data_IF_500508265562
#
_entry.id   IF_500508265562
#
_cell.length_a   1.000
_cell.length_b   1.000
_cell.length_c   1.000
_cell.angle_alpha   90.00
_cell.angle_beta   90.00
_cell.angle_gamma   90.00
#
_symmetry.space_group_name_H-M   'P 1'
#
loop_
_entity.id
_entity.type
_entity.pdbx_description
1 polymer ?
#
# COMPACT_ATOMS: atom_id res chain seq x y z
N UNK A 1 16.96 34.98 -48.89
CA UNK A 1 18.08 34.57 -48.82
C UNK A 1 19.29 35.07 -47.58
N UNK A 2 18.92 33.96 -46.44
CA UNK A 2 19.72 34.77 -44.86
C UNK A 2 20.80 33.92 -44.51
N UNK A 3 21.85 33.22 -45.63
CA UNK A 3 23.07 32.22 -45.61
C UNK A 3 23.81 33.36 -46.65
N UNK A 4 24.57 34.43 -46.26
CA UNK A 4 25.73 35.17 -47.42
C UNK A 4 26.60 34.36 -46.16
N UNK A 5 27.89 34.38 -47.29
CA UNK A 5 29.61 34.37 -46.28
C UNK A 5 29.87 35.24 -46.02
N UNK A 6 29.35 36.65 -46.40
CA UNK A 6 29.59 38.04 -45.45
C UNK A 6 28.61 38.23 -44.38
N UNK A 7 27.60 37.67 -44.48
CA UNK A 7 26.71 37.65 -42.77
C UNK A 7 27.61 36.76 -41.89
N UNK A 8 28.06 36.09 -42.04
CA UNK A 8 29.10 34.86 -41.07
C UNK A 8 30.09 35.57 -40.53
N UNK A 9 30.84 36.02 -41.82
CA UNK A 9 32.01 37.12 -41.28
C UNK A 9 31.78 38.33 -40.22
N UNK A 10 30.57 39.17 -40.44
CA UNK A 10 30.43 40.18 -39.89
C UNK A 10 29.98 39.76 -38.12
N UNK A 11 29.22 38.34 -38.33
CA UNK A 11 28.81 37.54 -36.75
C UNK A 11 30.28 37.44 -35.87
N UNK A 12 30.80 36.85 -36.82
CA UNK A 12 32.41 36.40 -35.98
C UNK A 12 32.87 37.42 -35.84
N UNK A 13 33.00 38.64 -36.60
CA UNK A 13 33.59 39.56 -36.08
C UNK A 13 33.18 40.50 -34.93
N UNK A 14 31.90 40.35 -34.94
CA UNK A 14 31.01 41.41 -33.42
C UNK A 14 31.32 40.57 -32.60
N UNK A 15 31.61 39.04 -32.44
CA UNK A 15 31.79 37.95 -31.70
C UNK A 15 33.31 38.42 -31.30
N UNK A 16 34.02 38.43 -32.16
CA UNK A 16 35.70 38.77 -31.54
C UNK A 16 35.81 40.18 -30.81
N UNK A 17 34.55 41.23 -31.13
CA UNK A 17 35.00 42.87 -30.25
C UNK A 17 34.39 42.24 -29.74
N UNK A 18 32.87 41.51 -28.68
CA UNK A 18 32.53 41.81 -27.37
C UNK A 18 32.69 40.22 -27.05
N UNK A 19 33.63 39.77 -27.43
CA UNK A 19 33.69 38.37 -26.50
C UNK A 19 33.02 38.07 -25.01
N UNK A 20 32.84 38.97 -24.15
CA UNK A 20 32.70 38.80 -23.47
C UNK A 20 30.87 39.09 -23.28
N UNK A 21 30.33 39.69 -23.30
CA UNK A 21 28.86 39.98 -23.78
C UNK A 21 28.16 38.62 -24.82
N UNK A 22 28.93 38.04 -25.95
CA UNK A 22 29.01 36.92 -26.37
C UNK A 22 28.56 35.66 -25.35
N UNK A 23 29.73 35.46 -24.73
CA UNK A 23 29.76 34.33 -23.66
C UNK A 23 28.87 34.41 -22.43
N UNK A 24 28.59 35.67 -21.40
CA UNK A 24 27.62 35.84 -20.96
C UNK A 24 26.50 35.66 -21.60
N UNK A 25 25.87 36.05 -22.71
CA UNK A 25 24.25 35.77 -23.44
C UNK A 25 24.30 34.60 -23.41
N UNK A 26 25.27 33.54 -24.17
CA UNK A 26 25.46 32.14 -24.28
C UNK A 26 25.51 31.27 -23.30
N UNK A 27 26.40 31.76 -22.01
CA UNK A 27 25.89 31.20 -20.92
C UNK A 27 24.72 31.30 -20.11
N UNK A 28 23.55 32.78 -20.67
CA UNK A 28 22.14 32.34 -19.75
C UNK A 28 21.33 31.45 -20.13
N UNK A 29 21.93 31.40 -21.44
CA UNK A 29 20.97 30.56 -22.79
C UNK A 29 21.12 29.04 -22.23
N UNK A 30 22.44 28.72 -22.19
CA UNK A 30 23.03 27.18 -21.17
C UNK A 30 22.32 26.81 -20.25
N UNK A 31 22.47 27.66 -19.05
CA UNK A 31 21.73 27.40 -17.90
C UNK A 31 20.50 27.12 -18.10
N UNK A 32 19.66 28.30 -18.95
CA UNK A 32 18.33 28.21 -19.20
C UNK A 32 17.40 26.63 -20.07
N UNK A 33 18.57 26.51 -20.75
CA UNK A 33 18.42 24.80 -21.08
C UNK A 33 18.50 23.70 -19.89
N UNK A 34 19.69 24.14 -19.52
CA UNK A 34 20.01 23.27 -18.47
C UNK A 34 19.10 22.60 -17.32
N UNK A 35 18.30 23.95 -16.77
CA UNK A 35 17.18 24.03 -15.63
C UNK A 35 16.48 23.31 -16.10
N UNK A 36 15.49 23.53 -17.22
CA UNK A 36 14.56 23.08 -18.41
C UNK A 36 14.97 21.53 -18.02
N UNK A 37 15.73 20.97 -19.04
CA UNK A 37 15.88 19.47 -18.67
C UNK A 37 15.90 19.05 -17.21
N UNK A 38 16.59 19.44 -16.26
CA UNK A 38 16.47 19.18 -14.80
C UNK A 38 14.91 19.21 -14.77
N UNK A 39 14.06 20.10 -14.60
CA UNK A 39 12.84 20.02 -14.24
C UNK A 39 12.01 19.49 -15.20
N UNK A 40 11.98 19.24 -16.03
CA UNK A 40 11.14 18.38 -17.25
C UNK A 40 11.37 16.95 -16.68
N UNK A 41 12.86 16.54 -16.73
CA UNK A 41 13.54 15.05 -15.68
C UNK A 41 12.68 14.79 -14.39
N UNK A 42 13.11 15.61 -13.94
CA UNK A 42 11.96 15.47 -12.43
C UNK A 42 10.98 15.21 -12.63
N UNK A 43 10.20 16.27 -13.41
CA UNK A 43 9.01 16.09 -14.03
C UNK A 43 8.36 14.75 -14.58
N UNK A 44 8.87 14.23 -14.88
CA UNK A 44 8.97 12.90 -15.54
C UNK A 44 9.32 11.58 -14.60
N UNK A 45 10.17 11.78 -14.28
CA UNK A 45 10.35 10.69 -13.09
C UNK A 45 9.53 10.72 -11.64
N UNK A 46 8.58 12.07 -11.45
CA UNK A 46 8.06 12.35 -10.59
C UNK A 46 6.61 11.27 -11.00
N UNK A 47 6.16 11.89 -12.19
CA UNK A 47 5.15 11.01 -12.98
C UNK A 47 5.31 9.82 -12.69
N UNK A 48 6.37 9.10 -13.16
CA UNK A 48 6.46 7.77 -13.39
C UNK A 48 6.60 7.06 -11.94
N UNK A 49 7.50 7.77 -10.63
CA UNK A 49 7.01 7.20 -9.52
C UNK A 49 5.18 7.44 -9.10
N UNK A 50 4.52 8.54 -9.05
CA UNK A 50 3.60 8.16 -8.89
C UNK A 50 2.84 7.13 -9.35
N UNK A 51 3.05 6.78 -11.04
CA UNK A 51 2.21 5.16 -11.44
C UNK A 51 2.53 4.47 -10.93
N UNK A 52 3.95 3.83 -10.29
CA UNK A 52 4.38 3.12 -9.68
C UNK A 52 3.78 3.04 -8.41
N UNK A 53 3.63 3.86 -7.64
CA UNK A 53 3.09 4.05 -6.69
C UNK A 53 1.53 3.62 -6.44
N UNK A 54 0.64 3.87 -7.86
CA UNK A 54 -0.55 3.67 -7.76
C UNK A 54 -1.24 2.03 -8.84
N UNK A 55 0.57 1.51 -9.26
CA UNK A 55 0.45 -0.16 -9.89
C UNK A 55 0.54 -0.75 -8.39
N UNK A 56 1.08 -0.80 -7.43
CA UNK A 56 1.12 -1.56 -6.22
C UNK A 56 0.45 -2.40 -5.36
N UNK A 57 -0.81 -1.51 -6.04
CA UNK A 57 -2.33 -2.76 -5.38
C UNK A 57 -3.64 -2.53 -6.37
N UNK A 58 -4.53 -3.59 -6.19
CA UNK A 58 -5.42 -4.09 -7.00
C UNK A 58 -6.27 -2.68 -7.50
N UNK A 59 -6.45 -2.25 -8.80
CA UNK A 59 -7.09 -0.80 -9.17
C UNK A 59 -8.58 -0.54 -8.28
N UNK A 60 -9.36 -1.72 -8.52
CA UNK A 60 -10.78 -1.54 -8.18
C UNK A 60 -10.74 -1.91 -6.24
N UNK A 61 -10.18 -1.19 -5.45
CA UNK A 61 -10.42 -1.37 -3.95
C UNK A 61 -10.39 0.18 -3.26
N UNK A 62 -11.31 0.04 -2.28
CA UNK A 62 -11.39 1.35 -1.50
C UNK A 62 -11.26 0.93 -0.06
N UNK A 63 -10.23 1.72 0.47
CA UNK A 63 -9.90 1.50 1.82
C UNK A 63 -10.28 2.02 3.09
N UNK A 64 -10.69 1.02 4.09
CA UNK A 64 -11.66 2.23 4.97
C UNK A 64 -11.07 1.77 6.25
N UNK A 65 -10.94 2.83 6.91
CA UNK A 65 -9.97 2.65 8.39
C UNK A 65 -10.98 3.47 9.30
N UNK A 66 -11.42 2.71 10.28
CA UNK A 66 -12.12 3.78 11.61
C UNK A 66 -11.11 5.01 12.01
N UNK A 67 -12.00 5.98 12.43
CA UNK A 67 -11.36 7.09 12.92
C UNK A 67 -12.16 7.72 14.11
N UNK A 68 -11.90 8.61 14.77
CA UNK A 68 -12.74 9.06 16.15
C UNK A 68 -13.68 10.42 15.52
N UNK A 69 -14.70 10.35 15.95
CA UNK A 69 -15.58 11.31 15.63
C UNK A 69 -15.12 12.96 15.83
N UNK A 70 -15.89 13.51 15.32
CA UNK A 70 -14.96 14.83 15.48
C UNK A 70 -16.87 15.89 15.93
N UNK A 71 -17.83 15.14 15.64
CA UNK A 71 -19.05 16.53 15.94
C UNK A 71 -19.59 15.16 17.41
N UNK A 72 -20.30 15.64 18.34
CA UNK A 72 -20.90 15.23 18.96
C UNK A 72 -22.67 14.28 18.20
N UNK A 73 -22.84 13.80 18.43
CA UNK A 73 -24.01 13.06 17.45
C UNK A 73 -25.06 12.06 18.21
N UNK A 74 -26.57 12.31 18.45
CA UNK A 74 -27.35 11.28 19.08
C UNK A 74 -27.09 10.99 20.37
N UNK A 75 -26.54 11.81 21.13
CA UNK A 75 -25.93 11.60 22.84
C UNK A 75 -24.67 10.89 22.68
N UNK A 76 -23.87 10.74 22.09
CA UNK A 76 -22.65 10.53 21.77
C UNK A 76 -21.82 11.94 22.07
N UNK A 77 -20.52 11.84 22.52
CA UNK A 77 -19.61 13.16 22.88
C UNK A 77 -18.74 12.82 21.27
N UNK A 78 -17.96 13.90 21.09
CA UNK A 78 -17.17 14.10 20.12
C UNK A 78 -16.10 12.89 20.46
N UNK A 79 -14.94 12.65 20.01
CA UNK A 79 -13.43 12.25 20.17
C UNK A 79 -13.91 10.49 20.39
N UNK A 80 -15.15 10.13 20.17
CA UNK A 80 -15.66 8.66 20.36
C UNK A 80 -14.73 7.68 19.23
N UNK A 81 -13.89 6.64 19.63
CA UNK A 81 -13.04 5.82 18.77
C UNK A 81 -14.37 5.31 18.09
N UNK A 82 -14.27 5.01 16.98
CA UNK A 82 -14.87 3.89 15.90
C UNK A 82 -14.51 2.65 15.25
N UNK A 83 -15.06 1.58 15.91
CA UNK A 83 -14.41 0.45 15.51
C UNK A 83 -14.83 -0.35 14.63
N UNK A 84 -14.62 -1.11 14.03
CA UNK A 84 -14.64 -2.03 12.82
C UNK A 84 -14.89 -3.65 13.80
N UNK A 85 -15.84 -4.46 13.66
CA UNK A 85 -15.62 -6.09 14.25
C UNK A 85 -15.83 -6.51 13.07
N UNK A 86 -15.90 -8.11 13.19
CA UNK A 86 -16.13 -9.14 12.05
C UNK A 86 -17.77 -8.95 11.46
N UNK A 87 -18.73 -8.34 12.59
CA UNK A 87 -19.86 -8.52 12.34
C UNK A 87 -20.20 -6.99 11.40
N UNK A 88 -19.59 -6.17 11.44
CA UNK A 88 -19.82 -4.96 10.48
C UNK A 88 -19.11 -5.84 9.02
N UNK A 89 -18.11 -6.80 8.98
CA UNK A 89 -17.35 -7.31 7.70
C UNK A 89 -18.81 -7.91 7.05
N UNK A 90 -19.28 -8.75 8.11
CA UNK A 90 -20.53 -9.60 7.33
C UNK A 90 -21.88 -8.64 6.21
N UNK A 91 -22.00 -7.64 7.68
CA UNK A 91 -23.00 -6.71 7.52
C UNK A 91 -22.83 -5.97 6.29
N UNK A 92 -21.55 -5.41 5.77
CA UNK A 92 -21.09 -4.80 4.38
C UNK A 92 -21.39 -5.77 3.39
N UNK A 93 -20.48 -6.60 3.48
CA UNK A 93 -21.06 -7.82 2.59
C UNK A 93 -22.25 -8.23 2.53
N UNK A 94 -23.01 -8.48 2.98
CA UNK A 94 -24.70 -8.68 2.62
C UNK A 94 -25.32 -7.30 1.63
N UNK A 95 -25.14 -6.14 2.89
CA UNK A 95 -25.67 -4.82 1.99
C UNK A 95 -25.30 -4.19 0.56
N UNK A 96 -23.80 -5.11 0.32
CA UNK A 96 -23.07 -4.00 -0.59
C UNK A 96 -22.79 -5.45 -1.52
N UNK A 97 -23.43 -6.90 -1.72
CA UNK A 97 -23.11 -8.00 -2.26
C UNK A 97 -22.75 -7.52 -4.12
N UNK A 98 -24.16 -7.16 -4.64
CA UNK A 98 -24.12 -6.62 -6.00
C UNK A 98 -23.12 -5.50 -6.48
N UNK A 99 -22.27 -5.20 -6.23
CA UNK A 99 -21.20 -3.91 -6.37
C UNK A 99 -19.81 -4.16 -5.14
N UNK A 100 -19.62 -5.26 -4.54
CA UNK A 100 -18.36 -5.62 -4.55
C UNK A 100 -18.26 -6.94 -4.34
N UNK A 101 -16.98 -8.18 -4.71
CA UNK A 101 -16.32 -8.65 -4.62
C UNK A 101 -15.89 -9.64 -3.07
N UNK A 102 -15.16 -9.12 -2.65
CA UNK A 102 -14.87 -9.11 -1.25
C UNK A 102 -14.61 -8.35 -0.86
N UNK A 103 -14.80 -8.22 0.99
CA UNK A 103 -13.88 -6.97 2.09
C UNK A 103 -13.08 -8.05 2.53
N UNK A 104 -12.40 -7.39 2.54
CA UNK A 104 -10.77 -7.76 3.24
C UNK A 104 -10.15 -7.17 4.42
N UNK A 105 -9.94 -8.03 5.21
CA UNK A 105 -9.21 -7.34 6.55
C UNK A 105 -7.91 -7.37 6.79
N UNK A 106 -7.51 -6.27 7.37
CA UNK A 106 -6.67 -6.26 7.92
C UNK A 106 -6.39 -5.55 8.86
N UNK A 107 -5.54 -6.25 10.25
CA UNK A 107 -4.54 -5.59 11.35
C UNK A 107 -3.43 -5.63 10.92
N UNK A 108 -2.48 -4.15 11.70
CA UNK A 108 -1.09 -4.41 11.73
C UNK A 108 -0.83 -4.59 13.49
N UNK A 109 0.45 -5.73 13.63
CA UNK A 109 0.75 -5.69 14.75
C UNK A 109 2.55 -5.02 14.43
N UNK A 110 3.19 -5.08 15.14
CA UNK A 110 4.79 -5.37 15.43
C UNK A 110 5.03 -6.04 16.53
N UNK A 111 5.87 -7.04 16.17
CA UNK A 111 6.14 -7.81 16.82
C UNK A 111 8.18 -8.47 16.67
N UNK A 112 8.53 -8.65 17.47
CA UNK A 112 9.89 -9.62 17.52
C UNK A 112 9.58 -10.90 17.01
N UNK A 113 10.33 -11.15 15.98
CA UNK A 113 10.05 -13.03 15.47
C UNK A 113 10.99 -13.43 15.31
N UNK A 114 11.39 -14.76 15.70
CA UNK A 114 12.80 -15.75 16.48
C UNK A 114 13.00 -16.88 15.48
N UNK A 115 14.24 -17.44 14.65
CA UNK A 115 14.38 -18.27 14.09
C UNK A 115 15.74 -18.70 14.94
N UNK A 116 16.39 -19.65 15.64
CA UNK A 116 17.06 -20.04 16.01
C UNK A 116 17.67 -19.06 17.10
N UNK A 117 18.91 -18.54 16.87
CA UNK A 117 19.51 -17.51 17.58
C UNK A 117 19.39 -15.87 16.78
N UNK A 118 18.82 -16.19 15.64
CA UNK A 118 18.19 -14.90 14.82
C UNK A 118 16.56 -14.37 15.38
N UNK A 119 16.68 -13.03 15.69
CA UNK A 119 15.98 -12.56 15.93
C UNK A 119 15.71 -10.72 15.16
N UNK A 120 14.87 -10.14 14.72
CA UNK A 120 14.11 -9.18 14.37
C UNK A 120 12.90 -8.73 14.35
N UNK A 121 12.75 -7.29 14.74
CA UNK A 121 11.17 -6.83 14.69
C UNK A 121 10.84 -6.60 13.02
N UNK A 122 9.66 -7.00 12.90
CA UNK A 122 8.85 -6.95 12.12
C UNK A 122 7.16 -6.61 12.15
N UNK A 123 6.87 -5.91 10.83
CA UNK A 123 5.16 -5.38 10.89
C UNK A 123 4.41 -6.88 10.63
N UNK A 124 3.53 -7.36 11.40
CA UNK A 124 3.21 -8.44 11.08
C UNK A 124 1.32 -7.94 10.89
N UNK A 125 1.20 -8.39 9.32
CA UNK A 125 -0.33 -7.90 9.22
C UNK A 125 -0.83 -9.04 9.38
N UNK A 126 -2.05 -9.52 10.50
CA UNK A 126 -3.33 -10.35 10.27
C UNK A 126 -4.17 -10.05 9.51
N UNK A 127 -4.27 -10.74 8.58
CA UNK A 127 -5.34 -10.73 7.30
C UNK A 127 -6.06 -11.56 6.79
N UNK A 128 -6.85 -11.35 6.14
CA UNK A 128 -8.13 -12.28 5.29
C UNK A 128 -7.75 -13.03 4.10
N UNK A 129 -7.58 -14.21 3.34
CA UNK A 129 -7.07 -14.65 1.96
C UNK A 129 -7.33 -13.28 0.87
N UNK A 130 -8.32 -12.69 0.78
CA UNK A 130 -8.48 -12.06 -0.50
C UNK A 130 -7.36 -10.77 -0.67
N UNK A 131 -6.54 -10.55 0.66
CA UNK A 131 -5.53 -9.62 0.85
C UNK A 131 -4.73 -10.25 -0.10
N UNK A 132 -4.28 -11.51 -0.86
CA UNK A 132 -2.81 -11.60 -1.72
C UNK A 132 -3.82 -10.88 -3.13
N UNK A 133 -5.00 -10.82 -3.02
CA UNK A 133 -5.34 -10.31 -4.67
C UNK A 133 -5.50 -8.65 -4.58
N UNK A 134 -6.00 -7.87 -3.52
CA UNK A 134 -6.15 -6.86 -3.00
C UNK A 134 -4.28 -6.25 -3.23
N UNK A 135 -3.59 -6.71 -2.80
CA UNK A 135 -2.09 -6.23 -2.21
C UNK A 135 -1.66 -6.45 -4.03
N UNK A 136 -1.90 -7.59 -4.64
CA UNK A 136 -1.11 -8.03 -5.71
C UNK A 136 0.14 -9.22 -5.19
N UNK A 137 0.14 -9.60 -4.33
CA UNK A 137 1.44 -10.59 -3.38
C UNK A 137 1.59 -11.51 -4.41
N UNK A 138 2.64 -11.87 -4.86
CA UNK A 138 3.47 -12.70 -5.52
C UNK A 138 4.13 -13.69 -4.47
N UNK A 139 3.47 -14.61 -5.13
CA UNK A 139 3.98 -16.18 -4.33
C UNK A 139 5.18 -16.57 -4.71
N UNK A 140 6.38 -16.78 -4.20
CA UNK A 140 7.88 -17.57 -4.24
C UNK A 140 7.92 -18.86 -4.29
N UNK A 141 7.24 -19.19 -2.78
CA UNK A 141 7.57 -20.21 -2.49
C UNK A 141 6.38 -20.46 -1.71
N UNK A 142 5.96 -22.22 -1.80
CA UNK A 142 4.96 -22.47 -0.79
C UNK A 142 2.95 -21.80 -1.54
N UNK A 143 2.22 -21.75 -0.26
CA UNK A 143 1.04 -21.04 -0.48
C UNK A 143 1.16 -19.95 -0.09
N UNK A 144 -0.22 -18.93 -0.67
CA UNK A 144 -0.79 -18.08 0.70
C UNK A 144 -1.75 -19.05 1.79
N UNK A 145 -2.20 -17.76 2.07
CA UNK A 145 -3.06 -17.89 3.50
C UNK A 145 -4.16 -18.29 2.93
N UNK A 146 -5.35 -19.51 3.14
CA UNK A 146 -6.45 -19.88 2.80
C UNK A 146 -7.65 -19.66 3.96
N UNK A 147 -8.60 -20.00 3.37
CA UNK A 147 -10.18 -19.99 4.00
C UNK A 147 -9.96 -21.15 5.08
N UNK A 148 -9.33 -22.22 4.93
CA UNK A 148 -9.09 -23.06 5.91
C UNK A 148 -7.94 -23.09 7.22
N UNK A 149 -6.69 -22.08 6.54
CA UNK A 149 -6.38 -21.17 7.97
C UNK A 149 -6.91 -20.26 8.63
N UNK A 150 -7.90 -19.70 8.16
CA UNK A 150 -9.41 -18.39 8.90
C UNK A 150 -10.12 -19.19 9.69
N UNK A 151 -10.68 -20.17 9.02
CA UNK A 151 -11.84 -20.90 9.73
C UNK A 151 -10.80 -21.66 11.07
N UNK A 152 -10.20 -22.52 10.78
CA UNK A 152 -9.54 -23.58 11.68
C UNK A 152 -8.31 -22.65 12.74
N UNK A 153 -8.37 -21.15 12.64
CA UNK A 153 -7.53 -20.59 13.16
C UNK A 153 -5.96 -21.08 13.06
N UNK A 154 -5.40 -21.47 12.21
CA UNK A 154 -4.06 -21.89 11.73
C UNK A 154 -2.89 -21.10 12.03
N UNK A 155 -2.01 -21.24 12.95
CA UNK A 155 -0.63 -20.80 13.63
C UNK A 155 -0.06 -20.59 12.29
N UNK A 156 -0.12 -20.43 10.59
CA UNK A 156 0.25 -20.27 9.93
C UNK A 156 1.15 -19.30 9.48
N UNK A 157 1.89 -18.80 8.85
CA UNK A 157 2.54 -17.16 8.54
C UNK A 157 3.21 -17.32 6.86
N UNK A 158 2.75 -16.45 6.39
CA UNK A 158 3.36 -15.98 4.89
C UNK A 158 4.78 -15.25 5.22
N UNK A 159 5.69 -15.44 4.93
CA UNK A 159 7.04 -14.28 5.29
C UNK A 159 7.36 -13.51 3.51
N UNK A 160 7.60 -12.28 4.19
CA UNK A 160 8.42 -11.68 2.77
C UNK A 160 9.71 -12.34 2.56
N UNK A 161 10.58 -12.08 1.22
CA UNK A 161 11.58 -12.31 0.89
C UNK A 161 13.21 -12.16 2.01
N UNK A 162 12.90 -10.61 1.90
CA UNK A 162 13.59 -9.94 2.95
C UNK A 162 13.33 -10.67 4.47
N UNK A 163 12.58 -11.27 4.97
CA UNK A 163 11.89 -12.01 6.24
C UNK A 163 13.27 -13.11 6.69
N UNK A 164 12.80 -13.76 4.89
CA UNK A 164 13.34 -14.98 4.59
C UNK A 164 14.75 -15.22 4.72
N UNK A 165 15.31 -14.40 3.97
CA UNK A 165 16.70 -13.98 4.31
C UNK A 165 17.20 -13.59 5.29
N UNK A 166 16.36 -12.82 6.12
CA UNK A 166 17.13 -12.07 7.54
C UNK A 166 17.25 -13.31 8.68
N UNK A 167 16.16 -14.38 8.57
CA UNK A 167 16.03 -15.56 9.13
C UNK A 167 16.99 -16.36 9.16
N UNK A 168 16.15 -16.75 7.90
CA UNK A 168 16.78 -18.46 7.56
C UNK A 168 18.20 -18.57 6.31
N UNK A 169 18.53 -17.62 6.08
CA UNK A 169 19.42 -16.94 4.99
C UNK A 169 19.67 -18.09 3.92
N UNK A 170 20.47 -19.07 3.58
CA UNK A 170 20.13 -20.21 2.93
C UNK A 170 19.63 -21.48 2.96
N UNK A 171 18.68 -21.08 4.08
CA UNK A 171 17.52 -22.63 4.61
C UNK A 171 16.36 -22.13 4.05
N UNK A 172 16.00 -23.35 3.31
CA UNK A 172 14.52 -23.21 2.98
C UNK A 172 13.52 -23.22 4.64
N UNK A 173 12.42 -22.03 4.17
CA UNK A 173 11.86 -21.40 4.73
C UNK A 173 10.81 -22.82 5.40
N UNK A 174 10.41 -22.95 4.22
CA UNK A 174 9.07 -23.71 3.88
C UNK A 174 8.97 -24.83 5.17
N UNK A 175 7.62 -24.67 5.92
CA UNK A 175 7.04 -26.08 6.96
C UNK A 175 8.21 -26.03 8.31
N UNK A 176 8.64 -24.73 8.10
CA UNK A 176 9.56 -24.58 9.53
C UNK A 176 9.01 -23.89 10.57
N UNK A 177 9.16 -23.72 11.82
CA UNK A 177 8.91 -22.78 12.82
C UNK A 177 9.20 -21.49 13.21
N UNK A 178 9.00 -20.06 12.82
CA UNK A 178 9.25 -19.02 13.40
C UNK A 178 8.67 -19.03 15.02
N UNK A 179 9.39 -18.08 15.87
CA UNK A 179 8.47 -17.90 17.23
C UNK A 179 8.32 -16.19 17.67
N UNK A 180 7.09 -16.00 17.73
CA UNK A 180 6.75 -14.55 18.01
C UNK A 180 5.44 -14.47 18.78
N UNK A 181 5.04 -13.16 19.71
CA UNK A 181 4.08 -13.14 20.05
C UNK A 181 3.92 -14.14 21.26
N UNK A 182 5.03 -14.70 21.72
CA UNK A 182 4.32 -16.23 22.67
C UNK A 182 3.85 -17.23 22.23
N UNK A 183 4.33 -17.54 20.48
CA UNK A 183 3.44 -18.36 19.93
C UNK A 183 4.11 -18.93 18.45
N UNK A 184 4.54 -19.99 18.39
CA UNK A 184 4.98 -20.62 17.13
C UNK A 184 4.31 -20.52 15.93
N UNK A 185 4.99 -20.21 14.95
CA UNK A 185 4.15 -20.01 13.81
C UNK A 185 4.77 -20.86 12.20
N UNK A 186 4.05 -21.45 11.90
CA UNK A 186 4.79 -22.46 10.28
C UNK A 186 4.92 -22.00 9.36
N UNK A 187 5.71 -21.28 8.67
CA UNK A 187 5.88 -20.67 7.80
C UNK A 187 5.87 -21.76 6.52
N UNK A 188 4.17 -21.24 5.74
CA UNK A 188 3.64 -21.73 4.28
C UNK A 188 3.91 -21.18 3.82
N UNK A 189 5.03 -20.09 3.36
CA UNK A 189 4.85 -19.44 2.20
C UNK A 189 5.91 -18.58 2.04
N UNK A 190 6.30 -18.22 1.13
CA UNK A 190 7.33 -16.69 0.91
C UNK A 190 6.65 -15.75 -0.47
N UNK A 191 6.95 -14.78 0.09
CA UNK A 191 6.48 -13.59 -0.96
C UNK A 191 7.22 -12.79 -1.23
N UNK A 192 7.06 -12.09 -2.63
CA UNK A 192 7.47 -10.59 -3.08
C UNK A 192 6.75 -9.59 -3.41
N UNK A 193 6.90 -8.61 -3.76
CA UNK A 193 5.73 -7.50 -3.61
C UNK A 193 6.68 -6.50 -4.50
N UNK A 194 5.79 -5.63 -5.34
CA UNK A 194 6.17 -4.77 -6.54
C UNK A 194 6.82 -3.51 -5.17
N UNK A 195 6.01 -3.11 -4.41
CA UNK A 195 6.18 -2.13 -3.53
C UNK A 195 7.19 -2.14 -2.79
N UNK A 196 8.73 -2.99 -2.96
CA UNK A 196 9.75 -3.47 -3.02
C UNK A 196 9.81 -3.64 -1.48
N UNK A 197 11.08 -3.12 -0.99
CA UNK A 197 11.89 -3.86 0.15
C UNK A 197 11.03 -3.71 1.52
N UNK A 198 10.25 -2.56 1.32
CA UNK A 198 9.36 -2.52 2.83
C UNK A 198 7.88 -3.46 3.01
N UNK A 199 7.95 -3.70 1.79
CA UNK A 199 6.98 -4.69 1.52
C UNK A 199 7.39 -5.84 1.89
N UNK A 200 8.26 -6.30 1.33
CA UNK A 200 8.60 -7.88 1.33
C UNK A 200 9.06 -8.25 2.69
N UNK A 201 9.39 -6.58 3.98
CA UNK A 201 10.06 -7.10 5.63
C UNK A 201 8.70 -6.99 5.92
N UNK A 202 7.45 -7.88 5.84
CA UNK A 202 6.02 -8.32 6.28
C UNK A 202 6.08 -9.50 6.42
N UNK A 203 5.34 -9.95 7.98
CA UNK A 203 4.61 -11.49 7.80
C UNK A 203 3.20 -11.18 7.65
N UNK A 204 2.85 -12.45 6.80
CA UNK A 204 0.79 -12.24 7.01
C UNK A 204 1.04 -13.49 7.38
N UNK A 205 -0.35 -13.07 8.40
CA UNK A 205 -0.95 -14.09 9.08
C UNK A 205 -2.55 -14.71 9.57
N UNK A 206 -3.42 -15.12 9.62
CA UNK A 206 -4.72 -15.43 9.71
C UNK A 206 -5.35 -14.42 10.59
N UNK A 207 -6.12 -13.56 10.46
CA UNK A 207 -6.75 -12.55 11.25
C UNK A 207 -7.44 -13.27 12.25
N UNK A 208 -8.03 -14.21 12.26
CA UNK A 208 -9.21 -14.96 13.40
C UNK A 208 -7.68 -15.56 14.08
N UNK A 209 -6.72 -16.03 13.98
CA UNK A 209 -5.87 -16.62 14.86
C UNK A 209 -4.80 -15.55 15.80
N UNK A 210 -4.77 -14.23 14.86
CA UNK A 210 -4.59 -12.88 15.67
C UNK A 210 -5.44 -13.20 16.71
N UNK A 211 -6.72 -12.51 16.33
CA UNK A 211 -7.73 -12.26 17.23
C UNK A 211 -8.20 -13.16 18.56
N UNK A 212 -7.70 -14.28 18.09
CA UNK A 212 -7.93 -15.18 19.37
C UNK A 212 -6.78 -14.87 20.24
N UNK A 213 -5.70 -14.29 19.65
CA UNK A 213 -4.29 -14.18 20.65
C UNK A 213 -4.71 -13.20 21.37
N UNK A 214 -5.02 -12.26 20.84
CA UNK A 214 -5.49 -10.79 21.17
C UNK A 214 -6.59 -11.00 22.55
N UNK A 215 -7.09 -12.46 22.93
CA UNK A 215 -8.52 -12.05 24.30
C UNK A 215 -9.74 -12.34 23.30
N UNK A 216 -9.49 -12.97 21.92
CA UNK A 216 -10.95 -12.45 20.96
C UNK A 216 -11.24 -11.42 20.78
N UNK A 217 -10.41 -10.15 20.51
CA UNK A 217 -10.55 -8.93 20.41
C UNK A 217 -11.34 -9.31 18.75
N UNK A 218 -12.51 -8.82 18.33
CA UNK A 218 -12.81 -9.00 16.85
C UNK A 218 -12.72 -7.60 16.24
N UNK A 219 -11.78 -6.58 16.88
CA UNK A 219 -11.71 -5.71 16.13
C UNK A 219 -10.65 -5.64 14.74
N UNK A 220 -11.44 -4.45 13.67
CA UNK A 220 -10.85 -4.54 12.78
C UNK A 220 -9.89 -3.55 12.64
N UNK A 221 -8.82 -3.18 11.57
CA UNK A 221 -8.20 -1.48 12.15
C UNK A 221 -8.33 -1.04 10.56
N UNK A 222 -8.39 -2.41 9.85
CA UNK A 222 -8.62 -1.56 8.00
C UNK A 222 -9.62 -3.01 7.30
N UNK A 223 -10.90 -2.49 6.38
CA UNK A 223 -11.35 -3.04 6.06
C UNK A 223 -10.79 -2.83 4.18
N UNK A 224 -9.98 -3.19 3.17
CA UNK A 224 -10.20 -3.06 2.10
C UNK A 224 -11.45 -3.46 1.01
N UNK A 225 -12.36 -2.87 0.34
CA UNK A 225 -13.10 -3.39 -0.58
C UNK A 225 -12.75 -3.30 -1.29
N UNK A 226 -13.12 -5.01 -2.34
CA UNK A 226 -12.71 -4.94 -3.32
C UNK A 226 -14.26 -4.88 -4.03
N UNK A 227 -14.65 -3.86 -4.57
CA UNK A 227 -15.19 -3.41 -5.98
C UNK A 227 -15.29 -4.27 -7.45
N UNK A 228 -16.05 -4.24 -7.74
CA UNK A 228 -16.42 -5.28 -9.52
C UNK A 228 -15.09 -4.31 -10.42
N UNK A 229 -14.75 -5.28 -10.84
CA UNK A 229 -13.82 -4.26 -12.14
C UNK A 229 -14.63 -3.75 -12.88
N UNK A 230 -15.64 -4.31 -13.44
CA UNK A 230 -16.58 -3.56 -14.45
C UNK A 230 -16.79 -2.10 -13.73
N UNK A 231 -17.23 -1.60 -12.86
CA UNK A 231 -17.15 -0.06 -11.96
C UNK A 231 -16.25 0.83 -12.98
N UNK A 232 -16.90 1.44 -13.48
CA UNK A 232 -16.44 2.83 -13.65
C UNK A 232 -16.23 3.63 -12.51
N UNK A 233 -15.09 4.85 -13.02
CA UNK A 233 -14.46 6.06 -12.07
C UNK A 233 -15.94 6.19 -11.02
N UNK A 234 -16.70 6.86 -11.88
CA UNK A 234 -18.16 7.73 -11.39
C UNK A 234 -18.72 6.37 -10.09
N UNK A 235 -19.15 5.12 -10.55
CA UNK A 235 -19.39 4.26 -10.16
C UNK A 235 -18.86 3.71 -9.00
N UNK A 236 -17.58 3.62 -9.26
CA UNK A 236 -16.58 3.75 -7.70
C UNK A 236 -16.73 4.97 -6.50
N UNK A 237 -17.12 6.51 -6.81
CA UNK A 237 -16.88 7.11 -5.98
C UNK A 237 -18.47 6.96 -5.40
N UNK A 238 -19.81 6.79 -6.03
CA UNK A 238 -21.10 6.35 -5.65
C UNK A 238 -20.97 5.83 -4.76
N UNK A 239 -20.48 4.66 -5.11
CA UNK A 239 -20.15 3.47 -3.96
C UNK A 239 -19.64 3.90 -2.42
N UNK A 240 -18.12 4.35 -3.00
CA UNK A 240 -17.35 5.21 -1.70
C UNK A 240 -18.25 5.67 -1.00
N UNK A 241 -19.37 6.92 -1.30
CA UNK A 241 -20.06 7.64 -0.56
C UNK A 241 -21.02 7.13 0.00
N UNK A 242 -21.86 5.88 -0.70
CA UNK A 242 -23.00 4.90 -0.24
C UNK A 242 -22.32 3.77 0.97
N UNK A 243 -20.68 3.80 1.25
CA UNK A 243 -20.02 2.98 2.27
C UNK A 243 -20.31 3.86 2.98
N UNK A 244 -19.39 5.31 3.17
CA UNK A 244 -19.14 5.93 4.41
C UNK A 244 -20.74 6.40 4.91
N UNK A 245 -21.81 6.59 4.09
CA UNK A 245 -23.16 7.27 4.92
C UNK A 245 -23.65 5.78 5.94
N UNK A 246 -23.38 4.50 5.35
CA UNK A 246 -23.76 3.20 5.95
C UNK A 246 -23.13 3.29 7.07
N UNK A 247 -21.17 3.39 7.04
CA UNK A 247 -20.78 3.64 7.88
C UNK A 247 -21.19 5.21 9.29
N UNK A 248 -21.53 6.19 8.90
CA UNK A 248 -22.21 7.07 9.69
C UNK A 248 -23.66 6.77 10.48
N UNK A 249 -24.66 6.09 9.53
CA UNK A 249 -25.73 5.55 10.22
C UNK A 249 -25.78 4.71 11.44
N UNK A 250 -24.82 3.48 10.93
CA UNK A 250 -24.43 2.04 11.50
C UNK A 250 -23.66 2.25 13.18
N UNK A 251 -23.18 3.42 12.63
CA UNK A 251 -21.93 3.66 14.04
C UNK A 251 -22.60 4.93 14.64
N UNK A 252 -23.40 5.50 14.37
CA UNK A 252 -24.45 6.89 14.64
C UNK A 252 -23.27 8.12 14.78
N UNK A 253 -22.52 8.28 13.84
CA UNK A 253 -21.69 9.34 13.27
C UNK A 253 -22.73 10.51 13.00
N UNK A 254 -22.12 11.73 12.85
CA UNK A 254 -22.95 13.00 12.67
C UNK A 254 -22.99 12.78 10.79
N UNK A 255 -23.62 13.15 10.00
CA UNK A 255 -23.82 12.98 8.70
C UNK A 255 -22.98 14.33 7.81
N UNK A 256 -22.81 15.46 8.58
CA UNK A 256 -22.25 16.48 8.61
C UNK A 256 -20.27 15.95 8.92
#
# INVERSE_FOLDING_TARGET
MLFNKDSWKEIFDTIKKNKLRTFLSGFTVAIGILIFIILFGLGNGLENSFKTFFTDDKVNTIRLYPSSTTIPYRGYESQRRIKFTNSDRVDFQEKFNSRIEDIVVRNTFYFQMKYKERANNYSIRAVSPGHQEAELTIIMKGRYLNEGDITNRKKHVVIGRLVAEDLFQDEDPIGKYIFGSGHSWKVVGVFQDEGGDREERNLYVPYTSMQKIQKNNDEINQMIVIYDKNMNYNESLILEKDLENYIKEKKFISPD
#
